data_IF_344435104422
#
_entry.id   IF_344435104422
#
_cell.length_a   1.000
_cell.length_b   1.000
_cell.length_c   1.000
_cell.angle_alpha   90.00
_cell.angle_beta   90.00
_cell.angle_gamma   90.00
#
_symmetry.space_group_name_H-M   'P 1'
#
loop_
_entity.id
_entity.type
_entity.pdbx_description
1 polymer ?
#
# COMPACT_ATOMS: atom_id res chain seq x y z
N UNK A 1 5.54 18.22 11.33
CA UNK A 1 4.98 18.18 12.17
C UNK A 1 4.67 16.34 12.89
N UNK A 2 4.20 15.64 12.19
CA UNK A 2 4.54 14.53 12.64
C UNK A 2 5.55 13.94 12.87
N UNK A 3 6.33 13.25 11.92
CA UNK A 3 7.41 12.71 12.61
C UNK A 3 8.00 13.12 13.94
N UNK A 4 8.26 14.52 14.68
CA UNK A 4 8.59 14.58 15.61
C UNK A 4 7.56 14.05 16.73
N UNK A 5 6.57 13.97 16.51
CA UNK A 5 5.15 13.74 17.71
C UNK A 5 5.57 11.66 17.41
N UNK A 6 5.74 11.49 16.12
CA UNK A 6 6.31 9.93 16.55
C UNK A 6 7.36 9.38 17.25
N UNK A 7 8.53 10.06 16.86
CA UNK A 7 9.74 9.67 17.87
C UNK A 7 9.50 10.09 19.01
N UNK A 8 8.78 10.57 19.58
CA UNK A 8 8.08 10.81 21.25
C UNK A 8 7.78 9.89 21.27
N UNK A 9 6.36 9.50 20.73
CA UNK A 9 5.48 8.04 21.13
C UNK A 9 6.53 6.95 20.88
N UNK A 10 7.15 6.62 20.36
CA UNK A 10 8.18 5.98 20.46
C UNK A 10 8.98 5.48 21.37
N UNK A 11 9.61 6.79 22.09
CA UNK A 11 10.33 6.83 23.57
C UNK A 11 9.47 6.42 24.56
N UNK A 12 8.11 6.78 24.27
CA UNK A 12 7.05 6.51 25.55
C UNK A 12 6.35 5.22 25.44
N UNK A 13 6.59 4.60 24.32
CA UNK A 13 5.81 3.22 23.75
C UNK A 13 4.28 3.50 23.72
N UNK A 14 4.23 4.87 22.95
CA UNK A 14 2.78 4.78 22.41
C UNK A 14 2.15 4.71 21.16
N UNK A 15 2.70 3.82 20.23
CA UNK A 15 3.14 3.81 19.10
C UNK A 15 1.83 2.80 18.72
N UNK A 16 1.51 1.92 19.66
CA UNK A 16 0.36 1.61 19.34
C UNK A 16 -0.91 1.51 19.33
N UNK A 17 -0.92 2.98 20.31
CA UNK A 17 -2.44 3.43 20.58
C UNK A 17 -3.11 3.86 20.14
N UNK A 18 -4.39 3.12 19.53
CA UNK A 18 -5.62 3.37 19.05
C UNK A 18 -6.13 5.06 18.39
N UNK A 19 -6.16 5.52 19.69
CA UNK A 19 -6.19 7.34 19.36
C UNK A 19 -5.13 7.62 18.57
N UNK A 20 -4.25 7.48 18.52
CA UNK A 20 -2.41 8.38 18.29
C UNK A 20 -2.94 7.64 16.92
N UNK A 21 -2.70 6.24 16.81
CA UNK A 21 -2.91 5.72 15.19
C UNK A 21 -3.80 6.42 14.27
N UNK A 22 -5.14 6.60 15.34
CA UNK A 22 -6.02 7.07 14.18
C UNK A 22 -5.92 8.34 13.81
N UNK A 23 -5.59 9.13 14.61
CA UNK A 23 -4.90 11.04 14.88
C UNK A 23 -3.94 11.22 13.61
N UNK A 24 -2.83 10.08 13.78
CA UNK A 24 -1.54 10.67 13.04
C UNK A 24 -1.94 10.21 11.70
N UNK A 25 -2.84 8.99 11.22
CA UNK A 25 -3.41 8.90 10.00
C UNK A 25 -4.29 10.10 9.43
N UNK A 26 -5.43 10.42 10.01
CA UNK A 26 -6.48 10.71 9.31
C UNK A 26 -5.86 12.36 9.05
N UNK A 27 -5.19 13.01 10.26
CA UNK A 27 -4.32 14.55 9.91
C UNK A 27 -3.61 14.88 8.98
N UNK A 28 -2.97 13.91 8.57
CA UNK A 28 -2.35 13.74 7.17
C UNK A 28 -2.99 14.01 6.15
N UNK A 29 -4.02 12.57 5.79
CA UNK A 29 -5.22 12.50 4.59
C UNK A 29 -5.78 13.91 4.75
N UNK A 30 -6.31 14.48 5.81
CA UNK A 30 -7.46 15.95 5.75
C UNK A 30 -6.60 16.95 5.11
N UNK A 31 -5.68 16.48 6.07
CA UNK A 31 -4.60 18.04 5.33
C UNK A 31 -3.84 18.15 4.36
N UNK A 32 -3.95 17.30 3.00
CA UNK A 32 -3.83 16.79 2.20
C UNK A 32 -5.00 17.22 1.02
N UNK A 33 -6.02 17.10 2.05
CA UNK A 33 -7.49 17.51 0.76
C UNK A 33 -8.13 17.05 0.39
N UNK A 34 -7.82 15.72 0.83
CA UNK A 34 -8.02 14.33 -0.40
C UNK A 34 -9.69 14.32 -0.15
N UNK A 35 -10.78 13.68 -0.76
CA UNK A 35 -12.69 14.06 -0.57
C UNK A 35 -12.60 11.95 -0.33
N UNK A 36 -11.97 11.20 -1.00
CA UNK A 36 -12.17 9.91 -0.57
C UNK A 36 -10.91 9.18 -0.39
N UNK A 37 -11.13 8.06 0.58
CA UNK A 37 -10.17 7.52 0.92
C UNK A 37 -10.44 6.01 1.17
N UNK A 38 -9.28 5.05 0.73
CA UNK A 38 -9.71 3.43 0.71
C UNK A 38 -8.05 3.23 1.78
N UNK A 39 -8.70 2.27 2.70
CA UNK A 39 -7.20 2.17 3.88
C UNK A 39 -7.10 0.67 3.56
N UNK A 40 -6.19 0.58 3.31
CA UNK A 40 -5.24 -1.00 3.88
C UNK A 40 -5.22 -1.08 5.13
N UNK A 41 -5.58 -1.74 5.89
CA UNK A 41 -5.52 -2.27 7.60
C UNK A 41 -5.01 -3.85 7.58
N UNK A 42 -3.96 -3.82 7.96
CA UNK A 42 -2.80 -4.64 7.76
C UNK A 42 -3.14 -5.75 9.34
N UNK A 43 -3.59 -7.44 8.88
CA UNK A 43 -3.33 -8.30 9.97
C UNK A 43 -2.84 -9.21 9.52
N UNK A 44 -2.39 -9.79 11.47
CA UNK A 44 -1.05 -10.84 11.06
C UNK A 44 0.01 -10.88 11.58
N UNK A 45 1.34 -11.66 11.44
CA UNK A 45 2.26 -11.54 12.49
C UNK A 45 3.01 -10.58 12.08
N UNK A 46 2.98 -9.98 10.85
CA UNK A 46 3.75 -8.80 10.43
C UNK A 46 3.13 -7.41 10.42
N UNK A 47 2.14 -7.50 11.22
CA UNK A 47 1.62 -6.32 11.97
C UNK A 47 1.43 -5.76 13.01
N UNK A 48 1.26 -4.60 13.55
CA UNK A 48 0.83 -4.11 14.97
C UNK A 48 -0.68 -5.01 14.94
N UNK A 49 -1.50 -5.33 14.51
CA UNK A 49 -2.80 -5.96 14.77
C UNK A 49 -2.40 -7.52 14.38
N UNK A 50 -1.84 -7.97 15.50
CA UNK A 50 -2.06 -9.50 15.35
C UNK A 50 -2.98 -10.38 15.50
N UNK A 51 -4.17 -9.61 15.91
CA UNK A 51 -5.57 -10.37 15.81
C UNK A 51 -6.36 -9.69 14.75
N UNK A 52 -7.71 -10.57 13.92
CA UNK A 52 -8.98 -9.35 13.63
C UNK A 52 -9.61 -8.42 14.07
N UNK A 53 -9.58 -8.88 15.55
CA UNK A 53 -10.48 -7.81 16.36
C UNK A 53 -9.91 -6.88 16.64
N UNK A 54 -8.82 -6.55 16.89
CA UNK A 54 -7.61 -5.45 17.05
C UNK A 54 -7.73 -4.70 15.16
N UNK A 55 -7.36 -5.67 14.44
CA UNK A 55 -7.84 -4.95 13.20
C UNK A 55 -9.04 -3.69 13.16
N UNK A 56 -10.20 -4.84 13.39
CA UNK A 56 -11.43 -4.13 13.15
C UNK A 56 -11.88 -2.97 13.86
N UNK A 57 -11.08 -2.66 15.30
CA UNK A 57 -11.27 -1.54 15.98
C UNK A 57 -10.67 -0.51 15.68
N UNK A 58 -9.49 -0.85 15.08
CA UNK A 58 -8.77 0.04 14.27
C UNK A 58 -9.33 0.61 12.94
N UNK A 59 -10.13 -0.60 11.86
CA UNK A 59 -10.42 0.33 11.10
C UNK A 59 -11.73 0.78 11.38
N UNK A 60 -12.88 0.30 12.60
CA UNK A 60 -13.84 1.05 12.63
C UNK A 60 -13.40 2.53 13.13
N UNK A 61 -12.46 2.68 13.89
CA UNK A 61 -11.84 4.19 14.36
C UNK A 61 -11.72 5.17 13.34
N UNK A 62 -10.55 4.60 12.24
CA UNK A 62 -10.37 5.11 11.37
C UNK A 62 -11.76 5.41 10.07
N UNK A 63 -12.76 4.86 10.25
CA UNK A 63 -14.08 5.04 9.26
C UNK A 63 -14.99 6.04 9.80
N UNK A 64 -14.97 5.59 11.28
CA UNK A 64 -15.76 6.75 12.08
C UNK A 64 -15.44 8.16 12.22
N UNK A 65 -14.43 8.44 12.43
CA UNK A 65 -13.30 9.25 12.52
C UNK A 65 -13.30 10.48 11.56
N UNK A 66 -12.71 9.64 10.27
CA UNK A 66 -13.14 10.19 8.86
C UNK A 66 -14.24 10.86 8.47
N UNK A 67 -15.62 10.08 8.63
CA UNK A 67 -16.38 10.35 8.51
C UNK A 67 -17.22 11.54 9.21
N UNK A 68 -16.35 11.79 10.75
CA UNK A 68 -16.64 12.46 11.23
C UNK A 68 -16.39 14.46 10.36
N UNK A 69 -15.18 14.17 9.79
CA UNK A 69 -14.22 14.78 9.07
C UNK A 69 -14.98 15.09 7.35
N UNK A 70 -16.26 14.79 7.80
CA UNK A 70 -16.61 14.95 5.74
C UNK A 70 -15.84 14.17 4.97
N UNK A 71 -14.98 12.88 5.52
CA UNK A 71 -13.77 12.45 4.45
C UNK A 71 -14.78 11.21 3.87
N UNK A 72 -15.25 11.07 2.73
CA UNK A 72 -15.55 9.82 2.47
C UNK A 72 -14.23 8.72 2.88
N UNK A 73 -14.53 7.41 3.80
CA UNK A 73 -13.37 6.91 3.82
C UNK A 73 -14.46 4.97 3.81
N UNK A 74 -13.61 4.36 3.23
CA UNK A 74 -13.59 2.78 3.78
C UNK A 74 -12.13 2.31 4.31
N UNK A 75 -12.39 0.84 4.52
CA UNK A 75 -11.18 0.41 5.50
C UNK A 75 -11.37 -1.44 5.12
N UNK A 76 -10.38 -1.94 4.20
CA UNK A 76 -9.96 -3.14 3.95
C UNK A 76 -9.38 -3.54 4.80
N UNK A 77 -9.82 -4.68 5.35
CA UNK A 77 -8.44 -5.54 6.01
C UNK A 77 -8.10 -6.47 5.38
N UNK A 78 -6.66 -6.78 5.22
CA UNK A 78 -6.04 -7.58 4.69
C UNK A 78 -4.77 -8.15 5.29
N UNK A 79 -4.97 -9.72 4.88
CA UNK A 79 -3.61 -10.72 5.33
C UNK A 79 -2.23 -9.75 5.31
N UNK A 80 -1.02 -10.10 6.59
CA UNK A 80 0.07 -9.66 6.75
C UNK A 80 1.01 -10.69 7.45
N UNK A 81 0.43 -12.41 7.14
CA UNK A 81 0.75 -12.96 7.60
C UNK A 81 2.26 -13.61 6.65
N UNK A 82 2.34 -12.78 5.34
CA UNK A 82 3.09 -13.37 4.96
C UNK A 82 3.70 -12.10 4.11
N UNK A 83 4.93 -12.07 3.18
CA UNK A 83 4.64 -10.61 1.99
C UNK A 83 3.92 -10.24 1.06
N UNK A 84 4.04 -9.24 0.92
CA UNK A 84 2.65 -8.70 -0.09
C UNK A 84 2.79 -9.54 -1.36
N UNK A 85 3.56 -9.17 -2.01
CA UNK A 85 4.21 -9.90 -3.58
C UNK A 85 5.75 -10.90 -2.94
N UNK A 86 6.51 -10.60 -3.67
CA UNK A 86 7.52 -11.64 -4.20
C UNK A 86 8.79 -11.52 -3.91
N UNK A 87 8.68 -10.03 -3.34
CA UNK A 87 10.06 -8.88 -2.79
C UNK A 87 9.95 -8.57 -1.41
N UNK A 88 10.97 -8.57 -0.96
CA UNK A 88 10.76 -7.60 0.17
C UNK A 88 12.16 -6.91 0.55
N UNK A 89 12.38 -5.36 0.59
CA UNK A 89 13.20 -4.28 0.39
C UNK A 89 13.27 -3.46 -0.63
N UNK A 90 13.35 -2.45 0.01
CA UNK A 90 12.60 -1.03 -0.85
C UNK A 90 12.97 -0.67 -2.49
N UNK A 91 14.34 -1.18 -2.63
CA UNK A 91 14.34 -1.43 -4.50
C UNK A 91 13.79 -2.64 -4.76
N UNK A 92 13.83 -3.39 -4.66
CA UNK A 92 13.00 -4.40 -5.12
C UNK A 92 11.53 -4.41 -5.05
N UNK A 93 10.97 -4.31 -4.07
CA UNK A 93 9.42 -3.92 -3.81
C UNK A 93 9.30 -2.78 -5.44
N UNK A 94 10.04 -1.67 -4.87
CA UNK A 94 10.08 -0.89 -6.57
C UNK A 94 10.19 -1.53 -7.56
N UNK A 95 10.73 -2.13 -7.88
CA UNK A 95 11.49 -3.24 -9.25
C UNK A 95 9.84 -3.93 -9.48
N UNK A 96 9.47 -4.70 -8.71
CA UNK A 96 8.30 -4.96 -8.74
C UNK A 96 7.24 -4.73 -8.52
N UNK A 97 6.66 -3.31 -8.00
CA UNK A 97 5.77 -2.56 -8.52
C UNK A 97 5.68 -2.16 -10.25
N UNK A 98 7.13 -1.88 -10.70
CA UNK A 98 7.52 -1.27 -11.80
C UNK A 98 7.06 -2.70 -12.64
N UNK A 99 7.24 -3.86 -12.73
CA UNK A 99 7.00 -5.14 -13.38
C UNK A 99 5.37 -5.22 -13.72
N UNK A 100 4.59 -4.86 -12.22
CA UNK A 100 2.95 -5.18 -12.04
C UNK A 100 2.75 -4.06 -13.31
N UNK A 101 3.14 -2.78 -13.15
CA UNK A 101 2.49 -1.80 -14.03
C UNK A 101 2.56 -2.22 -15.09
N UNK A 102 4.11 -2.60 -15.69
CA UNK A 102 4.61 -2.58 -17.46
C UNK A 102 4.40 -3.74 -18.14
N UNK A 103 3.63 -5.19 -17.13
CA UNK A 103 4.09 -6.18 -17.67
C UNK A 103 2.82 -7.24 -17.28
N UNK A 104 2.84 -8.51 -17.69
CA UNK A 104 1.25 -9.00 -17.83
C UNK A 104 1.61 -10.15 -16.88
N UNK A 105 2.71 -10.40 -16.66
CA UNK A 105 2.68 -11.68 -15.56
C UNK A 105 3.54 -10.67 -14.17
N UNK A 106 2.25 -10.62 -13.48
CA UNK A 106 1.52 -9.94 -12.10
C UNK A 106 1.49 -10.79 -11.37
N UNK A 107 1.89 -10.51 -9.98
CA UNK A 107 2.03 -11.50 -8.82
C UNK A 107 0.38 -11.90 -8.24
N UNK A 108 -0.13 -12.92 -8.27
CA UNK A 108 -1.97 -13.16 -7.91
C UNK A 108 -2.65 -12.52 -6.16
N UNK A 109 -1.44 -12.58 -5.53
CA UNK A 109 -1.79 -11.63 -4.13
C UNK A 109 -1.91 -10.44 -4.47
N UNK A 110 -0.52 -9.68 -4.91
CA UNK A 110 -0.55 -8.38 -5.46
C UNK A 110 -1.47 -7.84 -6.10
N UNK A 111 -1.90 -8.25 -6.95
CA UNK A 111 -3.23 -8.43 -8.04
C UNK A 111 -4.62 -7.96 -7.65
N UNK A 112 -4.56 -9.16 -6.65
CA UNK A 112 -5.88 -9.15 -6.15
C UNK A 112 -6.22 -8.17 -4.28
N UNK A 113 -5.18 -7.50 -3.93
CA UNK A 113 -5.15 -6.19 -3.15
C UNK A 113 -4.83 -5.31 -4.04
N UNK A 114 -4.14 -5.13 -4.66
CA UNK A 114 -4.15 -4.06 -5.90
C UNK A 114 -5.79 -3.59 -6.11
N UNK A 115 -6.29 -4.47 -6.91
CA UNK A 115 -7.78 -4.57 -6.97
C UNK A 115 -8.59 -4.05 -6.29
N UNK A 116 -8.42 -4.45 -5.24
CA UNK A 116 -9.73 -4.82 -3.83
C UNK A 116 -9.71 -3.27 -3.74
N UNK A 117 -7.92 -2.73 -3.42
CA UNK A 117 -8.41 -1.69 -2.90
C UNK A 117 -8.80 -0.45 -3.82
N UNK A 118 -8.43 -0.59 -5.13
CA UNK A 118 -8.55 0.29 -6.17
C UNK A 118 -9.90 0.22 -6.89
N UNK A 119 -10.58 -0.53 -6.70
CA UNK A 119 -11.87 -0.69 -6.97
C UNK A 119 -13.11 -0.07 -5.95
N UNK A 120 -12.58 -0.74 -4.98
CA UNK A 120 -13.76 -0.10 -3.81
C UNK A 120 -13.27 1.46 -3.79
N UNK A 121 -12.09 2.12 -4.05
CA UNK A 121 -12.09 3.34 -4.45
C UNK A 121 -12.79 4.27 -5.41
N UNK A 122 -12.81 3.54 -6.36
CA UNK A 122 -13.72 3.62 -7.97
C UNK A 122 -14.60 3.69 -7.54
N UNK A 123 -15.63 2.55 -6.97
CA UNK A 123 -16.64 3.03 -6.80
C UNK A 123 -17.26 3.71 -5.50
N UNK A 124 -16.34 4.12 -4.88
CA UNK A 124 -16.72 5.67 -3.69
C UNK A 124 -16.86 6.72 -4.51
N UNK A 125 -16.01 6.79 -5.74
CA UNK A 125 -15.62 8.12 -6.22
C UNK A 125 -17.04 8.21 -7.73
N UNK A 126 -17.02 7.28 -8.04
CA UNK A 126 -17.84 7.01 -9.93
C UNK A 126 -18.95 6.43 -9.77
N UNK A 127 -19.21 5.77 -8.70
CA UNK A 127 -20.77 5.10 -8.13
C UNK A 127 -21.33 4.22 -8.89
N UNK A 128 -19.89 3.24 -9.14
CA UNK A 128 -19.75 2.26 -10.24
C UNK A 128 -19.59 0.92 -9.84
N UNK A 129 -20.24 -0.11 -10.34
CA UNK A 129 -20.15 -1.42 -10.22
C UNK A 129 -18.90 -1.88 -10.00
N UNK A 130 -18.18 -2.99 -8.87
CA UNK A 130 -17.22 -3.46 -9.16
C UNK A 130 -16.23 -3.87 -10.03
N UNK A 131 -17.32 -4.79 -11.29
CA UNK A 131 -17.31 -4.91 -12.81
C UNK A 131 -16.58 -4.24 -13.23
N UNK A 132 -17.24 -3.08 -13.54
CA UNK A 132 -16.89 -2.00 -14.08
C UNK A 132 -15.37 -1.32 -13.68
N UNK A 133 -15.47 -1.36 -12.20
CA UNK A 133 -14.13 -0.85 -11.82
C UNK A 133 -12.95 -1.36 -12.34
N UNK A 134 -13.38 -2.63 -11.79
CA UNK A 134 -11.65 -3.77 -12.53
C UNK A 134 -11.91 -3.63 -13.99
N UNK A 135 -12.31 -3.42 -14.55
CA UNK A 135 -12.53 -3.19 -16.69
C UNK A 135 -11.52 -2.22 -16.67
N UNK A 136 -12.23 -1.06 -15.97
CA UNK A 136 -11.08 0.33 -15.95
C UNK A 136 -9.97 0.34 -15.52
N UNK A 137 -9.47 -0.64 -14.27
CA UNK A 137 -8.47 -0.70 -13.53
C UNK A 137 -7.58 -1.60 -14.47
N UNK A 138 -8.19 -2.88 -15.53
CA UNK A 138 -7.81 -3.67 -16.32
C UNK A 138 -7.01 -2.82 -17.38
N UNK A 139 -7.97 -2.02 -17.98
CA UNK A 139 -7.64 -0.98 -19.07
C UNK A 139 -6.62 -0.08 -19.13
N UNK A 140 -6.29 0.41 -17.78
CA UNK A 140 -5.27 1.29 -17.57
C UNK A 140 -3.96 0.65 -17.60
N UNK A 141 -3.85 -0.51 -16.89
CA UNK A 141 -2.59 -1.01 -16.89
C UNK A 141 -2.17 -1.79 -18.08
N UNK A 142 -3.20 -2.53 -18.84
CA UNK A 142 -2.88 -2.98 -20.34
C UNK A 142 -2.53 -1.69 -21.53
N UNK A 143 -3.09 -0.42 -21.71
CA UNK A 143 -2.57 0.16 -22.13
C UNK A 143 -1.23 0.77 -21.92
N UNK A 144 -0.53 1.06 -20.79
CA UNK A 144 0.29 1.39 -20.03
C UNK A 144 -0.06 2.98 -19.42
N UNK A 145 -1.20 3.43 -18.95
CA UNK A 145 -1.57 4.86 -18.79
C UNK A 145 -1.04 4.71 -17.35
N UNK A 146 -1.08 3.62 -16.21
CA UNK A 146 -0.89 3.53 -15.03
C UNK A 146 0.32 3.48 -14.89
N UNK A 147 1.48 3.16 -15.93
CA UNK A 147 2.72 2.84 -15.84
C UNK A 147 3.43 4.44 -15.87
N UNK A 148 2.94 5.40 -17.19
CA UNK A 148 2.97 6.52 -17.62
C UNK A 148 2.76 7.64 -16.11
N UNK A 149 1.64 7.36 -15.80
CA UNK A 149 1.02 8.43 -14.42
C UNK A 149 1.99 8.13 -13.38
N UNK A 150 2.67 6.55 -12.87
CA UNK A 150 3.81 6.43 -11.63
C UNK A 150 4.97 7.59 -12.70
N UNK A 151 5.24 6.96 -13.75
CA UNK A 151 6.59 8.07 -14.32
C UNK A 151 6.63 9.16 -13.54
N UNK A 152 4.78 9.90 -14.09
CA UNK A 152 5.52 11.46 -13.85
C UNK A 152 4.77 11.74 -12.49
N UNK A 153 4.54 10.95 -11.49
CA UNK A 153 4.57 10.93 -10.45
C UNK A 153 5.65 11.12 -9.22
N UNK A 154 6.67 9.93 -9.95
CA UNK A 154 7.94 10.03 -9.74
C UNK A 154 8.82 11.24 -9.80
N UNK A 155 8.91 11.99 -11.49
CA UNK A 155 8.88 13.51 -11.79
C UNK A 155 8.72 14.00 -10.64
N UNK A 156 7.70 14.49 -10.50
CA UNK A 156 7.02 15.22 -9.82
C UNK A 156 7.13 15.18 -8.15
N UNK A 157 7.73 14.45 -7.53
CA UNK A 157 8.59 14.26 -6.23
C UNK A 157 10.26 14.24 -6.47
N UNK A 158 10.64 14.69 -7.61
CA UNK A 158 12.08 15.22 -8.06
C UNK A 158 13.20 13.87 -8.62
N UNK A 159 12.49 12.47 -8.78
CA UNK A 159 12.92 11.67 -9.85
C UNK A 159 13.35 12.25 -10.98
N UNK A 160 13.68 11.18 -11.86
CA UNK A 160 14.09 11.32 -13.22
C UNK A 160 13.06 11.26 -14.13
N UNK A 161 12.66 12.17 -14.92
CA UNK A 161 11.25 11.70 -15.87
C UNK A 161 11.54 10.65 -17.01
N UNK A 162 12.97 9.64 -17.07
CA UNK A 162 13.02 8.60 -17.96
C UNK A 162 13.32 7.90 -17.31
N UNK A 163 12.18 7.78 -15.56
CA UNK A 163 12.67 6.33 -14.58
C UNK A 163 11.96 5.16 -15.18
N UNK A 164 11.07 5.10 -15.73
CA UNK A 164 10.81 3.26 -16.40
C UNK A 164 11.84 2.82 -17.50
N UNK A 165 12.50 3.65 -17.92
CA UNK A 165 13.72 3.33 -18.59
C UNK A 165 14.87 2.84 -18.20
N UNK A 166 15.06 3.61 -17.37
CA UNK A 166 16.39 3.37 -16.65
C UNK A 166 16.38 2.75 -14.77
N UNK A 167 15.27 2.40 -14.55
CA UNK A 167 15.12 2.38 -13.28
C UNK A 167 15.88 0.87 -12.68
N UNK A 168 16.41 -0.04 -13.35
CA UNK A 168 17.31 -0.63 -13.14
C UNK A 168 18.85 -0.55 -12.58
N UNK A 169 18.99 0.55 -13.77
CA UNK A 169 20.87 1.10 -13.14
C UNK A 169 20.40 2.08 -12.04
N UNK A 170 19.22 2.77 -12.16
CA UNK A 170 18.71 3.81 -10.41
C UNK A 170 18.64 2.97 -9.78
N UNK A 171 18.30 1.88 -9.08
CA UNK A 171 17.73 1.00 -8.17
C UNK A 171 19.00 0.01 -7.96
N UNK A 172 19.82 -0.11 -9.12
CA UNK A 172 20.57 -1.37 -9.24
C UNK A 172 21.74 -0.51 -7.54
N UNK A 173 21.47 -1.45 -6.35
CA UNK A 173 22.19 -0.94 -5.48
C UNK A 173 22.94 -2.70 -4.64
N UNK A 174 22.92 -3.13 -5.08
CA UNK A 174 23.63 -4.53 -4.60
C UNK A 174 24.90 -5.10 -5.39
N UNK A 175 25.86 -5.06 -4.49
CA UNK A 175 27.48 -5.61 -4.99
C UNK A 175 27.04 -6.89 -4.16
N UNK A 176 26.95 -7.40 -3.57
CA UNK A 176 26.60 -9.07 -3.29
C UNK A 176 25.27 -9.67 -3.50
N UNK A 177 25.31 -10.93 -4.01
CA UNK A 177 23.79 -11.47 -3.73
C UNK A 177 23.87 -13.00 -3.66
N UNK A 178 23.34 -13.80 -2.78
CA UNK A 178 23.81 -15.03 -2.40
C UNK A 178 22.45 -15.86 -2.62
N UNK A 179 22.47 -17.11 -2.92
CA UNK A 179 21.17 -17.94 -2.90
C UNK A 179 20.77 -19.06 -1.53
N UNK A 180 20.05 -18.63 -1.26
CA UNK A 180 20.04 -19.46 0.18
C UNK A 180 18.93 -20.73 -0.10
N UNK A 181 19.47 -21.66 0.15
CA UNK A 181 18.44 -23.27 -0.02
C UNK A 181 18.50 -23.88 0.79
N UNK A 182 16.77 -24.08 1.38
CA UNK A 182 16.49 -24.91 2.45
C UNK A 182 16.22 -26.42 1.72
N UNK A 183 16.91 -26.58 2.95
CA UNK A 183 16.51 -28.79 2.41
C UNK A 183 15.05 -28.88 2.52
N UNK A 184 14.48 -27.98 3.15
CA UNK A 184 12.63 -28.91 3.62
C UNK A 184 12.14 -27.76 2.74
N UNK A 185 10.82 -28.19 2.48
CA UNK A 185 9.34 -27.06 2.64
C UNK A 185 9.16 -26.71 3.41
N UNK A 186 8.76 -25.29 3.44
CA UNK A 186 8.18 -24.92 4.87
C UNK A 186 7.38 -23.68 4.44
N UNK A 187 7.20 -22.94 5.56
CA UNK A 187 6.36 -21.81 5.57
C UNK A 187 7.27 -20.37 6.35
N UNK A 188 8.05 -19.24 5.94
CA UNK A 188 8.71 -18.00 6.35
C UNK A 188 7.58 -17.66 7.78
N UNK A 189 7.74 -17.94 8.97
CA UNK A 189 7.16 -17.30 10.08
C UNK A 189 7.24 -16.24 10.58
N UNK A 190 8.88 -16.37 11.02
CA UNK A 190 9.20 -14.24 11.73
C UNK A 190 10.81 -14.58 10.71
#
# INVERSE_FOLDING_TARGET
>A
ADKKLYSIRDVVGTVESLPLITSSILSKKIASGVTSLVLDVKVGNGSFNSTIQIAEKLAKSLVNVAKGADLKCEALITDMNQVLGKSAGHSLEVIECIEYLTTTKRDKRLEIITNDLASSLLMMINNISKEEALKKINSVLDNGLAAEKFEKMVHALGGSNSFLSSYEKQLAGNSYSEEIFLNESGWIKE
#
